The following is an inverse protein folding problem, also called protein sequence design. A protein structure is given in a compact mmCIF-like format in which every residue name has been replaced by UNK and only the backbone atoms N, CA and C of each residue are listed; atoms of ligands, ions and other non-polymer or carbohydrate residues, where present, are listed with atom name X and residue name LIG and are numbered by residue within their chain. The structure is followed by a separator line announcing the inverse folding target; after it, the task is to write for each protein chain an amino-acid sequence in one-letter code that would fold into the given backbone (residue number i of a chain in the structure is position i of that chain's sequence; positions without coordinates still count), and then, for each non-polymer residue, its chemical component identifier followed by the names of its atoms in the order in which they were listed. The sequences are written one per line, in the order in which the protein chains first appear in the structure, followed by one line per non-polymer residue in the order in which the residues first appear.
data_IF_926631372016
#
_entry.id   IF_926631372016
#
_cell.length_a   1.000
_cell.length_b   1.000
_cell.length_c   1.000
_cell.angle_alpha   90.00
_cell.angle_beta   90.00
_cell.angle_gamma   90.00
#
_symmetry.space_group_name_H-M   'P 1'
#
loop_
_entity.id
_entity.type
_entity.pdbx_description
1 polymer ?
#
# COMPACT_ATOMS: atom_id res chain seq x y z
N UNK A 1 -16.58 -16.60 9.44
CA UNK A 1 -15.00 -16.75 9.31
C UNK A 1 -15.11 -16.50 7.67
N UNK A 2 -14.51 -15.28 7.55
CA UNK A 2 -13.90 -14.94 6.11
C UNK A 2 -12.78 -14.56 6.04
N UNK A 3 -11.44 -14.66 5.99
CA UNK A 3 -10.27 -14.21 5.94
C UNK A 3 -8.80 -15.09 5.66
N UNK A 4 -9.10 -15.82 4.70
CA UNK A 4 -7.66 -16.92 3.93
C UNK A 4 -7.29 -16.30 3.17
N UNK A 5 -7.80 -15.34 1.57
CA UNK A 5 -7.65 -15.50 0.41
C UNK A 5 -6.79 -14.23 0.37
N UNK A 6 -7.53 -13.37 0.91
CA UNK A 6 -7.24 -12.07 -0.24
C UNK A 6 -5.72 -11.64 0.54
N UNK A 7 -5.78 -11.78 1.76
CA UNK A 7 -4.52 -11.15 2.81
C UNK A 7 -3.08 -11.72 2.23
N UNK A 8 -3.90 -13.29 1.89
CA UNK A 8 -2.34 -14.15 1.43
C UNK A 8 -1.75 -13.46 0.20
N UNK A 9 -2.58 -13.01 -1.02
CA UNK A 9 -1.92 -12.82 -2.39
C UNK A 9 -0.91 -11.32 -1.85
N UNK A 10 -2.02 -10.47 -1.09
CA UNK A 10 -1.64 -8.88 -1.16
C UNK A 10 0.17 -8.84 0.08
N UNK A 11 -0.15 -10.40 0.87
CA UNK A 11 1.31 -10.32 1.42
C UNK A 11 2.33 -10.75 0.71
N UNK A 12 1.95 -11.36 -0.45
CA UNK A 12 3.00 -12.21 -1.56
C UNK A 12 3.42 -10.90 -2.32
N UNK A 13 2.65 -9.68 -3.03
CA UNK A 13 2.47 -9.21 -3.50
C UNK A 13 3.61 -8.02 -2.98
N UNK A 14 3.34 -7.66 -2.00
CA UNK A 14 3.82 -6.85 -0.85
C UNK A 14 5.32 -7.27 -0.91
N UNK A 15 5.49 -8.18 -0.91
CA UNK A 15 7.07 -8.76 -0.65
C UNK A 15 7.71 -8.62 -2.09
N UNK A 16 7.14 -8.95 -2.77
CA UNK A 16 7.69 -9.15 -4.45
C UNK A 16 8.20 -7.12 -5.29
N UNK A 17 7.12 -6.28 -4.25
CA UNK A 17 7.13 -5.11 -4.81
C UNK A 17 8.34 -4.31 -4.50
N UNK A 18 8.63 -4.91 -2.75
CA UNK A 18 9.54 -4.25 -2.07
C UNK A 18 10.83 -4.92 -2.52
N UNK A 19 10.87 -6.17 -3.14
CA UNK A 19 12.28 -6.14 -4.10
C UNK A 19 12.47 -5.46 -4.89
N UNK A 20 11.83 -5.48 -5.64
CA UNK A 20 11.59 -4.35 -7.74
C UNK A 20 11.90 -3.46 -6.79
N UNK A 21 11.36 -2.54 -5.85
CA UNK A 21 12.01 -1.20 -5.53
C UNK A 21 13.31 -0.69 -4.97
N UNK A 22 14.11 -2.13 -4.02
CA UNK A 22 15.12 -2.18 -3.68
C UNK A 22 16.34 -2.17 -4.84
N UNK A 23 15.96 -3.43 -5.98
CA UNK A 23 16.59 -3.70 -7.31
C UNK A 23 16.53 -2.36 -7.89
N UNK A 24 15.57 -1.20 -7.93
CA UNK A 24 15.54 0.37 -8.27
C UNK A 24 16.89 1.26 -7.34
N UNK A 25 17.14 0.38 -6.38
CA UNK A 25 17.95 1.36 -5.38
C UNK A 25 16.94 2.27 -4.50
N UNK A 26 15.70 2.25 -4.42
CA UNK A 26 14.70 3.14 -4.34
C UNK A 26 14.86 2.96 -2.31
N UNK A 27 14.83 3.65 -1.05
CA UNK A 27 14.40 3.20 -0.02
C UNK A 27 13.08 3.46 0.00
N UNK A 28 12.42 1.83 0.74
CA UNK A 28 10.89 1.68 1.17
C UNK A 28 11.18 1.23 2.47
N UNK A 29 9.80 1.99 3.34
CA UNK A 29 9.70 1.46 5.28
C UNK A 29 8.62 0.77 4.71
N UNK A 30 8.42 -0.45 5.07
CA UNK A 30 7.29 -1.42 5.10
C UNK A 30 6.52 -0.94 6.29
N UNK A 31 5.33 -1.26 6.53
CA UNK A 31 4.10 -1.05 7.82
C UNK A 31 4.36 0.34 8.72
N UNK A 32 5.28 1.48 7.66
CA UNK A 32 5.49 2.85 8.86
C UNK A 32 4.19 3.59 9.28
N UNK A 33 4.02 3.68 10.45
CA UNK A 33 2.73 4.79 10.90
C UNK A 33 3.51 6.19 10.85
N UNK A 34 2.30 6.57 9.59
CA UNK A 34 2.41 8.02 9.70
C UNK A 34 1.14 9.06 10.29
N UNK A 35 1.34 10.03 10.64
CA UNK A 35 0.50 10.82 11.24
C UNK A 35 -0.20 11.48 10.22
N UNK A 36 -1.80 11.67 10.37
CA UNK A 36 -2.59 11.95 9.88
C UNK A 36 -3.08 13.17 10.30
N UNK A 37 -3.26 14.31 9.50
CA UNK A 37 -3.47 15.65 10.05
C UNK A 37 -5.00 15.99 9.24
N UNK A 38 -5.55 16.87 10.19
CA UNK A 38 -7.28 17.17 9.51
C UNK A 38 -6.95 18.51 10.23
N UNK A 39 -6.90 19.91 9.23
CA UNK A 39 -7.00 20.88 9.26
C UNK A 39 -5.85 21.77 10.48
N UNK A 40 -4.81 20.90 10.27
CA UNK A 40 -3.56 21.44 10.93
C UNK A 40 -3.03 20.35 12.61
N UNK A 41 -4.51 19.64 12.76
CA UNK A 41 -4.62 18.85 14.36
C UNK A 41 -4.07 17.23 13.78
N UNK A 42 -3.08 16.38 14.30
CA UNK A 42 -3.18 15.23 14.66
C UNK A 42 -4.61 14.74 14.89
N UNK A 43 -5.08 13.48 14.02
CA UNK A 43 -6.46 13.05 14.01
C UNK A 43 -6.17 11.43 13.96
N UNK A 44 -4.73 10.97 13.83
CA UNK A 44 -4.70 9.67 14.43
C UNK A 44 -2.93 9.35 13.80
N UNK A 45 -2.95 8.00 13.82
CA UNK A 45 -1.71 7.73 12.99
C UNK A 45 -2.59 6.61 12.07
N UNK A 46 -1.49 6.56 10.67
CA UNK A 46 -2.14 5.35 9.54
C UNK A 46 -0.84 4.92 9.20
N UNK A 47 -0.95 3.75 9.45
CA UNK A 47 0.26 2.47 8.99
C UNK A 47 -0.16 2.21 7.54
N UNK A 48 0.54 2.38 6.60
CA UNK A 48 0.90 2.16 5.33
C UNK A 48 1.40 0.64 5.14
N UNK A 49 1.07 0.66 3.85
CA UNK A 49 1.57 -0.70 3.07
C UNK A 49 3.43 -0.70 3.49
N UNK A 50 3.46 0.26 2.23
CA UNK A 50 4.76 0.53 2.00
C UNK A 50 4.86 2.36 1.78
N UNK A 51 6.27 2.80 2.41
CA UNK A 51 6.78 3.87 2.15
C UNK A 51 7.60 4.31 1.31
N UNK A 52 7.51 4.95 0.21
CA UNK A 52 8.75 5.19 -0.69
C UNK A 52 9.18 6.24 -0.59
N UNK A 53 10.75 6.28 -0.99
CA UNK A 53 11.66 7.99 -0.56
C UNK A 53 10.80 9.10 0.03
N UNK A 54 10.25 8.48 1.43
CA UNK A 54 9.59 9.77 2.12
C UNK A 54 8.62 10.26 1.48
N UNK A 55 8.16 9.80 0.30
CA UNK A 55 7.46 10.56 -0.51
C UNK A 55 6.23 9.99 -0.98
N UNK A 56 6.55 8.59 -1.24
CA UNK A 56 4.81 7.70 -1.78
C UNK A 56 4.35 7.16 -0.99
N UNK A 57 3.30 6.71 -0.99
CA UNK A 57 2.47 5.92 -0.06
C UNK A 57 1.98 4.98 -1.02
N UNK A 58 2.26 3.82 -1.46
CA UNK A 58 1.58 2.61 -1.49
C UNK A 58 0.64 1.56 -0.83
N UNK A 59 -0.55 2.02 -1.27
CA UNK A 59 -1.58 0.54 -0.49
C UNK A 59 -1.99 -0.40 -1.42
N UNK A 60 -1.35 -1.94 -1.18
CA UNK A 60 -1.92 -2.84 -1.71
C UNK A 60 -3.79 -3.17 -1.75
N UNK A 61 -4.13 -3.97 -2.68
CA UNK A 61 -5.38 -4.41 -2.59
C UNK A 61 -5.38 -5.32 -3.41
N UNK A 62 -5.66 -6.59 -2.76
CA UNK A 62 -5.54 -7.70 -4.04
C UNK A 62 -8.16 -7.33 -3.83
N UNK A 63 -8.67 -7.79 -5.03
CA UNK A 63 -9.87 -8.01 -5.47
C UNK A 63 -9.78 -8.93 -6.39
N UNK A 64 -11.55 -10.02 -5.87
CA UNK A 64 -11.73 -11.21 -6.29
C UNK A 64 -12.52 -10.82 -8.15
N UNK A 65 -13.32 -10.17 -8.13
CA UNK A 65 -13.72 -9.62 -9.32
C UNK A 65 -13.13 -8.18 -9.45
N UNK A 66 -12.47 -7.53 -10.62
CA UNK A 66 -12.48 -6.47 -11.05
C UNK A 66 -13.88 -6.02 -11.67
N UNK A 67 -14.96 -5.11 -11.23
CA UNK A 67 -15.79 -4.27 -11.90
C UNK A 67 -14.83 -4.06 -13.72
N UNK A 68 -15.24 -3.94 -14.73
CA UNK A 68 -14.80 -3.57 -16.13
C UNK A 68 -14.32 -2.08 -15.91
N UNK A 69 -14.47 -1.29 -15.36
CA UNK A 69 -13.87 -0.11 -15.23
C UNK A 69 -12.48 -0.07 -14.17
N UNK A 70 -12.13 -0.94 -14.26
CA UNK A 70 -10.36 -0.77 -13.12
C UNK A 70 -9.86 -2.24 -14.00
N UNK A 71 -9.57 -2.08 -14.98
CA UNK A 71 -8.67 -3.33 -15.64
C UNK A 71 -7.28 -2.90 -15.02
N UNK A 72 -6.71 -3.59 -13.64
CA UNK A 72 -5.67 -4.10 -13.46
C UNK A 72 -5.86 -4.88 -12.09
N UNK A 73 -5.55 -6.07 -12.01
CA UNK A 73 -5.52 -6.82 -10.38
C UNK A 73 -5.00 -6.65 -9.31
N UNK A 74 -4.32 -5.41 -9.45
CA UNK A 74 -3.60 -4.31 -8.44
C UNK A 74 -3.71 -3.06 -8.62
N UNK A 75 -4.98 -2.55 -7.56
CA UNK A 75 -5.13 -1.33 -7.23
C UNK A 75 -4.30 -0.68 -6.27
N UNK A 76 -3.38 0.03 -7.39
CA UNK A 76 -2.62 1.42 -6.30
C UNK A 76 -3.55 2.40 -6.53
N UNK A 77 -3.21 2.53 -5.13
CA UNK A 77 -4.14 4.36 -4.74
C UNK A 77 -3.05 5.16 -4.19
N UNK A 78 -2.51 5.87 -5.16
CA UNK A 78 -1.75 6.98 -4.43
C UNK A 78 -2.57 8.18 -3.56
N UNK A 79 -2.41 8.13 -2.15
CA UNK A 79 -2.78 9.46 -1.69
C UNK A 79 -1.39 10.12 -1.41
N UNK A 80 -1.54 11.00 -1.96
CA UNK A 80 -0.37 12.10 -2.24
C UNK A 80 -0.91 13.19 -0.93
N UNK A 81 -0.11 13.36 0.10
CA UNK A 81 -0.53 14.29 0.86
C UNK A 81 -0.50 15.88 0.80
#
# INVERSE_FOLDING_TARGET
MAGRGFGFLESVYKKAMVIELHNQNLAVQEEEPLKVYYEGKVVGEFFVDLFVENEIIVELKSVENLSKAHACPVQFTSVTA
#
